data_IF_433101731952
#
_entry.id   IF_433101731952
#
_cell.length_a   1.000
_cell.length_b   1.000
_cell.length_c   1.000
_cell.angle_alpha   90.00
_cell.angle_beta   90.00
_cell.angle_gamma   90.00
#
_symmetry.space_group_name_H-M   'P 1'
#
loop_
_entity.id
_entity.type
_entity.pdbx_description
1 polymer ?
#
# COMPACT_ATOMS: atom_id res chain seq x y z
N UNK A 1 -10.12 -4.76 -3.77
CA UNK A 1 -9.93 -6.31 -3.75
C UNK A 1 -9.83 -7.05 -2.71
N UNK A 2 -10.76 -7.97 -2.40
CA UNK A 2 -10.26 -8.96 -1.95
C UNK A 2 -9.17 -10.23 -1.55
N UNK A 3 -8.20 -10.10 -1.12
CA UNK A 3 -7.48 -10.96 -1.59
C UNK A 3 -5.61 -10.70 -2.89
N UNK A 4 -4.96 -10.06 -2.28
CA UNK A 4 -4.15 -9.34 -3.68
C UNK A 4 -3.39 -10.62 -3.62
N UNK A 5 -3.24 -11.29 -3.06
CA UNK A 5 -2.13 -12.72 -3.69
C UNK A 5 -0.68 -11.96 -3.83
N UNK A 6 -0.20 -12.11 -5.11
CA UNK A 6 0.88 -11.63 -5.86
C UNK A 6 0.38 -10.53 -6.52
N UNK A 7 -0.04 -10.00 -6.89
CA UNK A 7 -0.72 -8.90 -7.05
C UNK A 7 -1.41 -8.99 -8.78
N UNK A 8 -1.50 -10.23 -8.86
CA UNK A 8 -1.40 -10.24 -10.37
C UNK A 8 -2.86 -9.58 -10.91
N UNK A 9 -3.67 -9.60 -10.46
CA UNK A 9 -5.28 -8.89 -11.02
C UNK A 9 -4.72 -7.11 -11.21
N UNK A 10 -4.46 -6.59 -10.10
CA UNK A 10 -3.22 -5.33 -10.23
C UNK A 10 -2.87 -5.56 -11.31
N UNK A 11 -1.69 -5.94 -11.38
CA UNK A 11 -0.69 -5.76 -12.97
C UNK A 11 -1.27 -6.22 -14.26
N UNK A 12 -2.50 -6.92 -14.16
CA UNK A 12 -3.49 -6.89 -15.47
C UNK A 12 -4.21 -5.67 -15.55
N UNK A 13 -4.29 -5.36 -14.34
CA UNK A 13 -5.34 -3.67 -14.03
C UNK A 13 -4.32 -3.00 -14.51
N UNK A 14 -2.78 -3.10 -14.59
CA UNK A 14 -2.20 -1.60 -14.70
C UNK A 14 -2.02 -1.52 -16.18
N UNK A 15 -1.79 -2.71 -16.98
CA UNK A 15 -1.87 -2.95 -18.41
C UNK A 15 -3.24 -2.61 -19.09
N UNK A 16 -4.09 -3.04 -18.78
CA UNK A 16 -5.55 -2.46 -18.95
C UNK A 16 -5.90 -0.94 -19.07
N UNK A 17 -5.72 -0.44 -17.61
CA UNK A 17 -5.74 0.97 -17.35
C UNK A 17 -5.08 2.06 -18.60
N UNK A 18 -3.53 1.21 -18.54
CA UNK A 18 -2.55 2.37 -19.10
C UNK A 18 -3.23 2.01 -20.77
N UNK A 19 -3.58 1.77 -21.63
CA UNK A 19 -4.44 1.41 -22.45
C UNK A 19 -5.44 2.02 -23.01
N UNK A 20 -6.53 1.75 -21.79
CA UNK A 20 -7.88 2.92 -21.86
C UNK A 20 -7.06 4.53 -21.20
N UNK A 21 -6.70 4.88 -19.91
CA UNK A 21 -6.16 6.17 -19.70
C UNK A 21 -5.57 6.66 -20.97
N UNK A 22 -4.75 6.38 -21.86
CA UNK A 22 -4.15 6.97 -22.68
C UNK A 22 -4.93 8.03 -23.99
N UNK A 23 -6.10 7.52 -23.59
CA UNK A 23 -7.53 8.61 -24.32
C UNK A 23 -8.21 9.62 -23.33
N UNK A 24 -8.04 8.96 -22.26
CA UNK A 24 -8.61 10.49 -21.61
C UNK A 24 -7.46 10.64 -20.33
N UNK A 25 -6.92 11.68 -20.37
CA UNK A 25 -5.17 12.32 -19.98
C UNK A 25 -5.85 12.73 -18.35
N UNK A 26 -6.57 12.68 -17.74
CA UNK A 26 -7.08 12.96 -16.78
C UNK A 26 -7.66 12.31 -15.45
N UNK A 27 -7.72 11.06 -16.12
CA UNK A 27 -8.03 10.04 -14.99
C UNK A 27 -7.18 9.45 -14.51
N UNK A 28 -6.88 9.38 -13.44
CA UNK A 28 -6.53 8.32 -12.14
C UNK A 28 -7.38 7.30 -12.19
N UNK A 29 -6.69 5.87 -11.60
CA UNK A 29 -7.56 4.67 -11.22
C UNK A 29 -6.55 4.42 -9.43
N UNK A 30 -8.08 4.44 -8.57
CA UNK A 30 -7.29 4.44 -7.12
C UNK A 30 -7.66 2.67 -7.30
N UNK A 31 -6.86 2.25 -7.18
CA UNK A 31 -6.63 0.39 -6.94
C UNK A 31 -6.62 0.22 -5.11
N UNK A 32 -7.62 -0.28 -4.75
CA UNK A 32 -7.30 -0.64 -2.99
C UNK A 32 -7.34 -2.30 -3.02
N UNK A 33 -6.80 -2.49 -2.23
CA UNK A 33 -6.57 -4.21 -2.01
C UNK A 33 -6.47 -4.81 -0.51
N UNK A 34 -6.69 -5.44 -0.41
CA UNK A 34 -6.80 -5.78 1.09
C UNK A 34 -6.19 -7.61 1.41
N UNK A 35 -5.17 -7.75 2.18
CA UNK A 35 -4.96 -8.58 2.14
C UNK A 35 -4.63 -9.05 4.15
N UNK A 36 -4.44 -9.82 4.03
CA UNK A 36 -3.64 -10.61 5.42
C UNK A 36 -2.64 -11.06 5.71
N UNK A 37 -1.98 -11.66 4.75
CA UNK A 37 -0.64 -11.87 4.68
C UNK A 37 0.50 -10.92 3.46
N UNK A 38 1.48 -10.57 5.03
CA UNK A 38 2.30 -9.81 3.61
C UNK A 38 3.70 -10.46 2.96
N UNK A 39 3.44 -10.68 1.74
CA UNK A 39 4.16 -11.34 0.65
C UNK A 39 5.94 -10.81 0.54
N UNK A 40 6.99 -11.15 0.56
CA UNK A 40 8.29 -10.69 -0.09
C UNK A 40 8.58 -10.57 -1.28
N UNK A 41 9.14 -9.93 -1.55
CA UNK A 41 9.56 -9.37 -2.87
C UNK A 41 10.42 -10.75 -3.75
N UNK A 42 10.75 -11.28 -3.30
CA UNK A 42 11.76 -12.54 -3.73
C UNK A 42 10.66 -13.58 -4.07
N UNK A 43 9.56 -13.38 -3.93
CA UNK A 43 7.79 -13.96 -4.18
C UNK A 43 7.38 -13.65 -5.49
N UNK A 44 7.20 -12.12 -5.18
CA UNK A 44 6.28 -11.63 -6.47
C UNK A 44 7.28 -11.70 -7.60
N UNK A 45 8.51 -11.74 -7.40
CA UNK A 45 9.65 -12.05 -8.83
C UNK A 45 9.78 -13.34 -9.55
N UNK A 46 9.11 -14.41 -8.70
CA UNK A 46 9.84 -16.00 -9.22
C UNK A 46 7.98 -16.00 -9.79
N UNK A 47 6.89 -15.40 -9.01
CA UNK A 47 5.84 -15.83 -9.66
C UNK A 47 6.01 -15.03 -10.94
N UNK A 48 6.24 -13.76 -10.77
CA UNK A 48 6.02 -13.01 -12.61
C UNK A 48 7.21 -13.87 -13.19
N UNK A 49 8.21 -14.66 -12.97
CA UNK A 49 8.64 -15.00 -14.10
C UNK A 49 7.96 -16.00 -15.33
N UNK A 50 6.68 -16.35 -14.59
CA UNK A 50 6.00 -17.35 -15.12
C UNK A 50 5.24 -16.41 -16.45
N UNK A 51 4.77 -15.41 -16.41
CA UNK A 51 4.23 -14.17 -17.14
C UNK A 51 4.76 -13.20 -17.75
N UNK A 52 5.83 -13.60 -18.70
CA UNK A 52 6.60 -12.87 -19.78
C UNK A 52 5.74 -11.77 -20.25
N UNK A 53 4.67 -11.75 -20.68
CA UNK A 53 3.83 -10.67 -21.44
C UNK A 53 3.70 -9.79 -20.33
N UNK A 54 3.98 -9.87 -18.75
CA UNK A 54 3.45 -8.49 -17.93
C UNK A 54 4.65 -8.23 -17.03
N UNK A 55 6.01 -8.16 -17.78
CA UNK A 55 7.06 -7.58 -17.78
C UNK A 55 7.16 -6.61 -17.35
N UNK A 56 6.97 -5.55 -17.97
CA UNK A 56 7.21 -4.64 -18.05
C UNK A 56 6.46 -3.61 -16.39
N UNK A 57 5.15 -4.25 -16.62
CA UNK A 57 4.84 -3.78 -15.05
C UNK A 57 4.95 -4.44 -14.06
N UNK A 58 5.57 -5.55 -14.13
CA UNK A 58 5.69 -6.07 -13.30
C UNK A 58 6.98 -5.59 -12.66
N UNK A 59 7.82 -5.36 -13.41
CA UNK A 59 9.10 -4.53 -13.55
C UNK A 59 9.53 -3.87 -12.15
N UNK A 60 8.22 -2.38 -12.86
CA UNK A 60 8.19 -1.25 -12.48
C UNK A 60 7.30 -1.35 -11.03
N UNK A 61 6.26 -2.33 -10.71
CA UNK A 61 5.94 -2.88 -9.65
C UNK A 61 6.47 -3.02 -8.44
N UNK A 62 7.97 -4.36 -8.71
CA UNK A 62 8.73 -4.72 -7.55
C UNK A 62 9.14 -3.84 -7.35
N UNK A 63 10.05 -3.02 -8.20
CA UNK A 63 10.94 -1.85 -7.76
C UNK A 63 10.25 -0.37 -7.18
N UNK A 64 8.69 -0.79 -7.30
CA UNK A 64 8.37 0.40 -6.40
C UNK A 64 7.27 -0.66 -5.18
N UNK A 65 7.63 -1.61 -4.49
CA UNK A 65 6.94 -2.21 -4.07
C UNK A 65 7.88 -1.48 -2.16
N UNK A 66 7.40 -1.20 -1.63
CA UNK A 66 7.70 -0.56 -0.32
C UNK A 66 7.96 -1.79 0.30
N UNK A 67 8.97 -1.68 1.14
CA UNK A 67 9.79 -2.77 2.48
C UNK A 67 8.11 -3.36 2.97
N UNK A 68 7.86 -4.48 3.23
CA UNK A 68 6.79 -4.92 3.79
C UNK A 68 6.47 -4.50 5.07
N UNK A 69 5.47 -4.31 5.60
CA UNK A 69 4.99 -3.74 6.36
C UNK A 69 3.40 -3.85 6.47
N UNK A 70 3.02 -4.50 7.59
CA UNK A 70 1.58 -4.29 8.19
C UNK A 70 1.10 -3.10 8.16
N UNK A 71 -0.60 -2.85 8.00
CA UNK A 71 -0.72 -1.77 7.90
C UNK A 71 -1.43 -1.51 6.47
N UNK A 72 -1.12 0.05 6.10
CA UNK A 72 -1.34 1.02 5.15
C UNK A 72 -0.20 1.43 4.00
N UNK A 73 -0.20 0.73 3.13
CA UNK A 73 0.96 1.27 2.26
C UNK A 73 0.50 1.52 0.81
N UNK A 74 0.78 2.81 0.32
CA UNK A 74 0.64 3.69 -0.94
C UNK A 74 1.82 3.71 -1.68
N UNK A 75 1.52 3.28 -3.05
CA UNK A 75 1.78 3.39 -4.08
C UNK A 75 1.83 4.11 -5.22
N UNK A 76 2.28 4.88 -5.79
CA UNK A 76 2.25 5.89 -7.19
C UNK A 76 2.36 4.83 -8.43
N UNK A 77 2.15 5.14 -9.40
CA UNK A 77 2.59 5.28 -10.80
C UNK A 77 1.90 5.85 -11.27
N UNK A 78 2.76 7.01 -11.57
CA UNK A 78 2.53 8.10 -12.40
C UNK A 78 2.42 7.91 -13.94
N UNK A 79 3.15 7.39 -14.47
CA UNK A 79 3.47 6.79 -15.53
C UNK A 79 2.45 5.95 -16.51
N UNK A 80 1.60 5.75 -15.15
CA UNK A 80 0.11 4.68 -15.83
C UNK A 80 -1.09 5.47 -15.10
N UNK A 81 -0.49 6.43 -14.53
CA UNK A 81 -2.27 6.88 -13.51
C UNK A 81 -2.72 6.13 -13.01
N UNK A 82 -2.35 5.17 -11.89
CA UNK A 82 -2.61 4.21 -10.95
C UNK A 82 -2.13 4.43 -10.32
N UNK A 83 -2.98 4.43 -8.29
CA UNK A 83 -2.35 4.70 -7.35
C UNK A 83 -3.05 3.34 -6.83
N UNK A 84 -1.92 2.56 -6.27
CA UNK A 84 -2.40 1.38 -5.13
C UNK A 84 -2.48 1.82 -4.04
N UNK A 85 -3.59 1.07 -3.31
CA UNK A 85 -3.57 1.47 -2.02
C UNK A 85 -3.42 -0.46 -1.41
N UNK A 86 -2.44 -0.60 -1.02
CA UNK A 86 -1.97 -1.79 -0.14
C UNK A 86 -2.86 -2.07 1.21
N UNK A 87 -3.50 -2.67 1.77
CA UNK A 87 -3.64 -3.14 3.66
C UNK A 87 -3.46 -4.18 3.71
N UNK A 88 -2.89 -4.30 4.60
CA UNK A 88 -2.22 -5.95 5.01
C UNK A 88 -2.97 -5.81 6.69
N UNK A 89 -4.02 -6.31 6.90
CA UNK A 89 -4.79 -6.37 7.91
C UNK A 89 -6.25 -7.64 7.54
N UNK A 90 -6.58 -7.84 8.76
CA UNK A 90 -8.02 -8.50 8.52
C UNK A 90 -9.22 -7.52 7.76
N UNK A 91 -9.76 -8.34 6.79
CA UNK A 91 -10.58 -7.90 5.58
C UNK A 91 -11.65 -7.07 6.46
N UNK A 92 -12.54 -7.71 7.54
CA UNK A 92 -13.24 -7.24 7.85
C UNK A 92 -13.01 -5.83 8.84
N UNK A 93 -11.31 -5.53 9.19
CA UNK A 93 -11.04 -4.20 10.24
C UNK A 93 -10.83 -3.40 8.93
N UNK A 94 -10.13 -3.73 7.83
CA UNK A 94 -9.62 -3.03 6.76
C UNK A 94 -11.04 -2.44 6.06
N UNK A 95 -12.22 -3.32 6.04
CA UNK A 95 -13.59 -2.44 5.07
C UNK A 95 -13.94 -1.98 5.99
N UNK A 96 -14.09 -1.68 7.64
CA UNK A 96 -14.50 -1.16 8.39
C UNK A 96 -14.18 0.40 8.79
N UNK A 97 -12.45 0.57 8.49
CA UNK A 97 -11.81 1.54 8.13
C UNK A 97 -12.11 2.52 7.29
N UNK A 98 -12.07 1.74 5.71
CA UNK A 98 -12.77 1.98 4.79
C UNK A 98 -14.14 3.00 5.02
N UNK A 99 -14.69 2.19 5.60
CA UNK A 99 -16.35 2.73 5.73
C UNK A 99 -16.48 4.17 6.09
N UNK A 100 -15.44 4.20 7.10
CA UNK A 100 -15.81 5.53 8.22
C UNK A 100 -15.19 7.07 7.43
N UNK A 101 -14.98 6.73 6.09
CA UNK A 101 -14.84 7.89 5.41
C UNK A 101 -16.02 7.68 4.05
N UNK A 102 -17.15 8.07 4.13
CA UNK A 102 -17.79 8.50 3.52
C UNK A 102 -17.45 8.48 1.98
N UNK A 103 -16.50 8.99 1.63
CA UNK A 103 -15.98 9.64 0.56
C UNK A 103 -15.52 8.47 0.22
N UNK A 104 -15.15 7.27 0.40
CA UNK A 104 -14.52 5.77 0.04
C UNK A 104 -15.66 5.05 -0.51
N UNK A 105 -15.92 5.43 -1.81
CA UNK A 105 -16.81 4.42 -2.73
C UNK A 105 -15.91 3.96 -3.73
N UNK A 106 -16.49 2.30 -3.96
CA UNK A 106 -16.00 1.83 -5.14
C UNK A 106 -16.80 1.34 -6.19
N UNK A 107 -16.13 1.26 -7.39
CA UNK A 107 -16.85 1.40 -8.70
C UNK A 107 -16.37 -0.37 -9.40
N UNK A 108 -15.82 -1.08 -8.62
CA UNK A 108 -15.45 -2.18 -9.58
C UNK A 108 -14.79 -2.99 -8.40
N UNK A 109 -14.97 -4.37 -8.02
CA UNK A 109 -15.06 -5.43 -7.28
C UNK A 109 -13.89 -6.28 -7.64
N UNK A 110 -12.99 -7.19 -7.47
CA UNK A 110 -12.60 -8.06 -7.86
C UNK A 110 -12.44 -8.60 -6.12
N UNK A 111 -13.34 -9.67 -6.13
CA UNK A 111 -13.82 -10.52 -4.84
C UNK A 111 -12.97 -12.16 -4.88
N UNK A 112 -11.92 -11.88 -4.68
CA UNK A 112 -10.40 -13.15 -4.90
C UNK A 112 -9.94 -13.40 -4.09
N UNK A 113 -10.69 -13.77 -2.55
CA UNK A 113 -10.02 -14.04 -1.45
C UNK A 113 -10.24 -15.44 -1.34
N UNK A 114 -9.36 -15.97 -0.38
CA UNK A 114 -9.45 -17.31 0.07
C UNK A 114 -11.08 -18.28 -0.80
N UNK A 115 -10.12 -19.72 -0.60
CA UNK A 115 -11.86 -20.54 -0.99
C UNK A 115 -12.42 -20.08 0.11
N UNK A 116 -13.99 -20.19 -0.53
CA UNK A 116 -14.85 -20.19 0.45
C UNK A 116 -15.05 -21.06 1.51
N UNK A 117 -14.78 -22.30 0.75
CA UNK A 117 -14.86 -23.63 1.87
C UNK A 117 -13.62 -23.64 2.95
N UNK A 118 -12.27 -22.93 2.60
CA UNK A 118 -11.49 -23.10 3.78
C UNK A 118 -11.32 -21.32 4.06
N UNK A 119 -11.76 -20.72 3.87
CA UNK A 119 -11.86 -19.17 5.03
C UNK A 119 -13.57 -18.61 4.60
N UNK A 120 -14.40 -19.10 5.13
CA UNK A 120 -15.50 -18.94 5.39
C UNK A 120 -15.99 -17.41 5.57
N UNK A 121 -15.18 -17.32 6.54
CA UNK A 121 -15.19 -15.50 7.51
C UNK A 121 -15.28 -14.79 6.40
N UNK A 122 -14.61 -14.99 5.21
CA UNK A 122 -14.24 -13.70 4.24
C UNK A 122 -15.37 -13.71 3.61
N UNK A 123 -15.93 -14.46 3.60
CA UNK A 123 -17.72 -14.76 2.71
C UNK A 123 -18.86 -14.66 3.76
N UNK A 124 -19.12 -14.25 5.26
CA UNK A 124 -19.56 -13.70 5.48
C UNK A 124 -20.46 -12.62 5.47
N UNK A 125 -22.01 -12.90 5.51
CA UNK A 125 -22.54 -12.02 5.49
C UNK A 125 -22.73 -10.27 5.77
N UNK A 126 -21.51 -10.43 7.17
CA UNK A 126 -21.09 -9.04 7.19
C UNK A 126 -20.20 -8.70 6.39
N UNK A 127 -19.01 -9.32 5.76
CA UNK A 127 -18.15 -9.08 4.95
C UNK A 127 -19.01 -8.14 3.87
N UNK A 128 -19.74 -9.01 3.29
CA UNK A 128 -20.61 -8.93 2.04
C UNK A 128 -21.80 -7.31 2.17
N UNK A 129 -22.16 -7.02 3.50
CA UNK A 129 -22.70 -5.80 3.83
C UNK A 129 -21.33 -4.87 3.92
N UNK A 130 -20.14 -5.24 4.17
CA UNK A 130 -19.57 -3.79 4.36
C UNK A 130 -19.26 -3.40 2.30
N UNK A 131 -19.15 -5.06 1.76
CA UNK A 131 -19.03 -3.95 0.35
C UNK A 131 -19.63 -3.51 -0.11
N UNK A 132 -21.09 -3.71 0.13
CA UNK A 132 -22.34 -3.59 -0.21
C UNK A 132 -22.26 -1.35 0.13
N UNK A 133 -22.07 -1.74 1.13
CA UNK A 133 -22.07 -0.03 2.15
C UNK A 133 -21.11 0.65 1.17
N UNK A 134 -19.98 0.36 0.89
CA UNK A 134 -18.78 0.66 0.15
C UNK A 134 -19.23 0.89 -1.58
N UNK A 135 -19.96 0.11 -1.80
CA UNK A 135 -20.31 0.45 -3.26
C UNK A 135 -21.13 1.80 -3.66
N UNK A 136 -20.68 1.85 -5.08
CA UNK A 136 -21.55 2.89 -5.90
C UNK A 136 -22.61 2.17 -6.65
N UNK A 137 -23.21 2.92 -6.87
CA UNK A 137 -24.61 2.45 -7.89
C UNK A 137 -23.66 2.34 -9.24
N UNK A 138 -24.33 1.54 -9.34
CA UNK A 138 -24.05 0.64 -10.88
C UNK A 138 -22.07 -0.11 -10.39
N UNK A 139 -21.74 -0.06 -9.56
CA UNK A 139 -20.80 -0.86 -9.23
C UNK A 139 -21.18 -2.45 -9.62
N UNK A 140 -19.41 -2.97 -10.32
CA UNK A 140 -19.26 -4.29 -10.75
C UNK A 140 -18.69 -4.94 -9.91
N UNK A 141 -18.72 -6.41 -9.97
CA UNK A 141 -18.09 -7.13 -9.36
C UNK A 141 -17.59 -8.57 -10.01
N UNK A 142 -16.98 -9.16 -9.59
CA UNK A 142 -16.31 -10.28 -10.49
C UNK A 142 -15.89 -11.25 -9.44
N UNK A 143 -15.77 -12.31 -9.35
CA UNK A 143 -15.60 -13.69 -8.35
C UNK A 143 -14.96 -14.81 -8.90
N UNK A 144 -14.02 -15.46 -8.46
CA UNK A 144 -13.69 -16.87 -9.48
C UNK A 144 -14.65 -18.07 -8.56
N UNK A 145 -15.13 -17.46 -7.45
CA UNK A 145 -16.83 -18.80 -6.81
C UNK A 145 -17.89 -18.86 -7.69
N UNK A 146 -18.62 -19.92 -7.27
CA UNK A 146 -19.55 -19.75 -7.78
C UNK A 146 -20.42 -21.01 -6.80
N UNK A 147 -20.07 -20.70 -5.28
CA UNK A 147 -20.56 -21.42 -4.19
C UNK A 147 -22.08 -20.29 -3.63
N UNK A 148 -22.71 -21.38 -3.80
CA UNK A 148 -24.51 -20.78 -3.41
C UNK A 148 -24.57 -20.11 -2.24
N UNK A 149 -23.71 -19.80 -1.07
CA UNK A 149 -24.30 -19.43 -0.59
C UNK A 149 -23.21 -17.97 -0.30
N UNK A 150 -22.58 -17.82 -0.99
CA UNK A 150 -21.73 -16.23 -1.65
C UNK A 150 -22.64 -15.59 -2.60
N UNK A 151 -23.41 -16.02 -3.52
CA UNK A 151 -24.31 -15.91 -4.49
C UNK A 151 -25.49 -15.52 -3.28
N UNK A 152 -26.58 -16.31 -2.82
CA UNK A 152 -27.54 -15.55 -1.79
C UNK A 152 -26.85 -14.37 -1.26
N UNK A 153 -25.71 -14.43 -0.43
CA UNK A 153 -25.31 -13.56 0.47
C UNK A 153 -25.52 -12.15 -0.84
N UNK A 154 -24.90 -11.63 -1.85
CA UNK A 154 -24.51 -11.10 -2.59
C UNK A 154 -26.00 -10.32 -2.91
N UNK A 155 -26.72 -11.47 -3.33
CA UNK A 155 -28.17 -10.76 -3.87
C UNK A 155 -28.74 -10.68 -2.62
N UNK A 156 -28.92 -10.72 -1.05
CA UNK A 156 -29.21 -9.88 -0.56
C UNK A 156 -29.12 -8.86 0.53
N UNK A 157 -27.70 -8.46 -0.44
CA UNK A 157 -27.21 -7.32 -0.26
C UNK A 157 -27.03 -6.37 -1.82
N UNK A 158 -27.89 -6.40 -2.65
CA UNK A 158 -28.81 -5.53 -3.02
C UNK A 158 -27.93 -5.80 -4.55
N UNK A 159 -26.80 -6.71 -4.71
CA UNK A 159 -26.20 -6.95 -5.69
C UNK A 159 -27.06 -7.88 -6.72
N UNK A 160 -27.42 -7.72 -7.88
CA UNK A 160 -27.62 -8.83 -9.51
C UNK A 160 -26.49 -9.33 -9.48
N UNK A 161 -26.90 -11.01 -9.37
CA UNK A 161 -26.04 -11.65 -9.60
C UNK A 161 -26.24 -12.43 -10.72
N UNK A 162 -24.97 -12.66 -11.85
CA UNK A 162 -25.34 -13.61 -12.46
C UNK A 162 -24.36 -14.84 -12.58
N UNK A 163 -24.57 -15.96 -12.54
CA UNK A 163 -23.85 -17.15 -13.00
C UNK A 163 -23.53 -17.41 -14.20
N UNK A 164 -21.86 -16.94 -14.95
CA UNK A 164 -21.74 -17.21 -15.80
C UNK A 164 -19.99 -17.74 -16.16
N UNK A 165 -19.91 -18.96 -17.36
CA UNK A 165 -18.71 -19.72 -17.55
C UNK A 165 -17.33 -18.95 -16.60
N UNK A 166 -17.21 -20.21 -16.03
CA UNK A 166 -15.27 -20.05 -15.40
C UNK A 166 -14.66 -20.00 -16.60
N UNK A 167 -13.22 -19.52 -15.96
CA UNK A 167 -12.06 -19.70 -16.50
C UNK A 167 -11.29 -21.26 -16.30
N UNK A 168 -10.41 -21.51 -17.30
CA UNK A 168 -9.76 -23.18 -17.42
C UNK A 168 -10.58 -24.03 -16.68
N UNK A 169 -10.59 -24.86 -15.88
CA UNK A 169 -10.77 -25.77 -15.39
C UNK A 169 -12.39 -25.86 -14.63
N UNK A 170 -12.88 -23.90 -14.22
CA UNK A 170 -14.00 -24.09 -13.37
C UNK A 170 -15.13 -23.35 -14.25
N UNK A 171 -16.35 -24.83 -14.08
CA UNK A 171 -17.59 -24.59 -14.95
C UNK A 171 -18.15 -23.19 -14.88
N UNK A 172 -18.01 -22.44 -13.46
CA UNK A 172 -18.92 -21.22 -13.72
C UNK A 172 -18.27 -20.39 -12.36
N UNK A 173 -18.53 -18.98 -12.51
CA UNK A 173 -18.40 -18.12 -11.54
C UNK A 173 -19.32 -17.04 -11.58
N UNK A 174 -19.21 -16.18 -10.77
CA UNK A 174 -20.24 -15.18 -10.03
C UNK A 174 -19.49 -13.71 -10.46
N UNK A 175 -20.37 -13.39 -11.50
CA UNK A 175 -19.91 -11.21 -11.78
C UNK A 175 -21.61 -10.84 -11.86
N UNK A 176 -21.15 -9.54 -11.54
CA UNK A 176 -22.62 -8.57 -11.65
C UNK A 176 -22.37 -7.34 -11.27
N UNK A 177 -23.72 -6.49 -10.74
CA UNK A 177 -23.68 -5.02 -10.62
C UNK A 177 -24.55 -5.07 -9.07
N UNK A 178 -24.58 -3.81 -8.62
CA UNK A 178 -24.92 -2.78 -7.37
C UNK A 178 -25.82 -2.32 -8.13
N UNK A 179 -26.76 -2.67 -7.00
CA UNK A 179 -28.35 -2.04 -7.25
C UNK A 179 -28.96 -0.63 -7.00
N UNK A 180 -28.34 -0.81 -5.63
CA UNK A 180 -28.92 0.09 -4.94
C UNK A 180 -28.52 1.53 -5.37
N UNK A 181 -29.51 2.55 -5.11
CA UNK A 181 -29.22 3.81 -5.21
C UNK A 181 -28.54 4.30 -3.59
N UNK A 182 -27.00 4.86 -4.35
CA UNK A 182 -26.17 5.61 -3.65
C UNK A 182 -26.24 6.86 -3.67
N UNK A 183 -25.92 7.78 -3.27
CA UNK A 183 -25.09 9.24 -3.42
C UNK A 183 -24.27 9.45 -4.00
N UNK A 184 -24.26 9.66 -5.59
CA UNK A 184 -23.13 10.20 -6.19
C UNK A 184 -21.97 10.38 -5.67
N UNK A 185 -21.13 9.90 -5.67
CA UNK A 185 -19.44 10.45 -5.31
C UNK A 185 -19.26 11.25 -6.10
N UNK A 186 -19.11 12.52 -5.78
CA UNK A 186 -18.24 13.52 -6.15
C UNK A 186 -16.49 13.24 -6.45
N UNK A 187 -15.72 12.91 -7.63
CA UNK A 187 -14.57 12.81 -7.31
C UNK A 187 -14.20 13.84 -6.87
N UNK A 188 -13.18 14.11 -6.41
CA UNK A 188 -12.73 15.32 -6.02
C UNK A 188 -11.38 15.38 -7.04
N UNK A 189 -11.74 16.42 -7.65
CA UNK A 189 -10.64 16.87 -9.04
C UNK A 189 -9.53 17.67 -7.82
N UNK A 190 -8.33 17.55 -8.20
CA UNK A 190 -6.97 18.04 -7.82
C UNK A 190 -6.90 19.55 -7.64
N UNK A 191 -7.26 20.32 -6.91
CA UNK A 191 -6.77 21.78 -7.34
C UNK A 191 -5.36 22.10 -8.43
N UNK A 192 -6.12 23.54 -9.27
CA UNK A 192 -5.22 23.18 -10.35
C UNK A 192 -3.82 23.76 -10.30
N UNK A 193 -4.31 24.96 -8.46
CA UNK A 193 -3.06 25.42 -8.16
C UNK A 193 -2.66 25.58 -6.89
N UNK A 194 -1.45 25.63 -6.14
CA UNK A 194 -1.72 25.36 -4.64
C UNK A 194 -0.23 25.99 -4.14
N UNK A 195 -0.66 26.72 -3.17
CA UNK A 195 0.17 27.54 -2.42
C UNK A 195 0.63 27.21 -1.25
N UNK A 196 2.10 26.94 -1.08
CA UNK A 196 2.40 26.24 0.02
C UNK A 196 3.25 27.48 0.87
N UNK A 197 3.01 27.41 2.15
CA UNK A 197 3.46 28.56 3.10
C UNK A 197 4.88 27.27 4.09
N UNK A 198 6.37 27.68 3.36
CA UNK A 198 6.85 26.99 4.64
C UNK A 198 8.01 26.43 3.35
N UNK A 199 9.17 26.62 2.90
CA UNK A 199 10.34 25.49 2.27
C UNK A 199 11.25 24.57 3.13
N UNK A 200 10.50 24.43 3.97
CA UNK A 200 10.90 23.70 4.79
C UNK A 200 11.05 22.51 4.17
N UNK A 201 11.69 20.88 4.88
CA UNK A 201 11.29 19.66 4.25
C UNK A 201 9.77 19.38 4.07
N UNK A 202 8.81 19.53 5.11
CA UNK A 202 7.93 19.25 4.78
C UNK A 202 7.26 19.59 3.68
N UNK A 203 7.15 21.34 3.79
CA UNK A 203 6.70 22.18 2.21
C UNK A 203 7.36 21.49 0.68
N UNK A 204 8.75 21.31 0.68
CA UNK A 204 9.19 20.85 -0.20
C UNK A 204 8.59 19.08 -0.96
N UNK A 205 8.54 18.42 0.22
CA UNK A 205 7.90 17.31 -0.31
C UNK A 205 7.14 17.17 -0.53
N UNK A 206 6.15 18.10 0.09
CA UNK A 206 4.38 17.84 -0.43
C UNK A 206 4.29 18.80 -1.79
N UNK A 207 5.67 20.03 -2.45
CA UNK A 207 5.28 20.78 -3.34
C UNK A 207 5.45 19.76 -4.50
N UNK A 208 6.93 18.55 -4.37
CA UNK A 208 7.41 17.77 -5.22
C UNK A 208 6.02 16.57 -5.62
N UNK A 209 5.68 16.10 -4.60
CA UNK A 209 4.38 15.15 -4.83
C UNK A 209 3.35 16.24 -5.67
N UNK A 210 2.64 16.92 -5.24
CA UNK A 210 1.99 17.99 -5.87
C UNK A 210 2.31 17.73 -7.12
N UNK A 211 3.18 18.81 -7.61
CA UNK A 211 3.90 18.85 -8.84
C UNK A 211 4.08 17.01 -9.58
N UNK A 212 4.19 16.56 -9.62
CA UNK A 212 4.23 15.32 -10.06
C UNK A 212 2.78 14.66 -10.09
N UNK A 213 1.51 15.47 -9.83
CA UNK A 213 0.40 14.70 -10.26
C UNK A 213 -0.26 16.09 -11.11
N UNK A 214 0.77 16.94 -11.98
CA UNK A 214 0.24 17.88 -12.49
C UNK A 214 0.05 19.24 -11.79
N UNK A 215 0.21 19.43 -10.53
CA UNK A 215 -0.58 20.37 -9.82
C UNK A 215 0.54 21.66 -9.93
N UNK A 216 -0.05 22.73 -10.35
CA UNK A 216 0.61 24.44 -9.87
C UNK A 216 0.82 24.02 -8.47
N UNK A 217 2.44 24.64 -8.32
CA UNK A 217 2.54 24.85 -6.88
C UNK A 217 3.39 26.16 -6.64
N UNK A 218 2.95 26.84 -6.10
CA UNK A 218 3.85 28.15 -5.30
C UNK A 218 3.84 27.93 -4.01
N UNK A 219 5.82 27.98 -3.63
CA UNK A 219 6.06 27.85 -2.40
C UNK A 219 6.56 29.77 -2.05
N UNK A 220 6.16 29.81 -0.65
CA UNK A 220 6.40 31.33 0.12
C UNK A 220 7.26 30.94 1.51
N UNK A 221 8.12 31.30 1.73
CA UNK A 221 9.29 31.02 2.53
C UNK A 221 9.45 32.61 2.84
N UNK A 222 9.81 32.97 4.52
CA UNK A 222 10.10 34.10 5.49
C UNK A 222 11.93 34.24 4.60
N UNK A 223 12.76 33.68 4.75
CA UNK A 223 14.12 33.28 4.16
C UNK A 223 14.11 32.63 2.91
N UNK A 224 15.11 34.00 2.69
CA UNK A 224 15.95 34.03 1.21
C UNK A 224 16.62 33.05 0.88
N UNK A 225 17.21 32.58 2.14
CA UNK A 225 18.29 31.18 2.30
C UNK A 225 17.84 30.38 3.07
N UNK A 226 17.78 28.80 2.66
CA UNK A 226 17.74 27.89 2.99
C UNK A 226 18.04 27.79 4.53
N UNK A 227 17.71 27.93 5.68
CA UNK A 227 18.18 27.51 6.94
C UNK A 227 18.01 26.32 7.11
N UNK A 228 18.61 25.32 6.85
CA UNK A 228 18.91 23.83 6.87
C UNK A 228 20.04 23.50 7.50
N UNK A 229 19.80 21.98 8.45
CA UNK A 229 20.65 21.85 9.46
C UNK A 229 21.72 21.38 7.92
N UNK A 230 22.86 21.51 7.99
CA UNK A 230 23.80 21.06 7.05
C UNK A 230 24.03 19.45 7.00
N UNK A 231 23.41 18.19 7.87
CA UNK A 231 23.47 17.55 7.64
C UNK A 231 22.05 17.11 8.49
N UNK A 232 21.10 16.16 8.25
CA UNK A 232 20.19 15.80 8.77
C UNK A 232 20.00 13.99 8.21
N UNK A 233 19.92 13.07 9.78
CA UNK A 233 19.46 12.19 9.68
C UNK A 233 18.80 11.73 9.86
N UNK A 234 18.09 10.86 9.28
CA UNK A 234 16.74 9.66 9.38
C UNK A 234 16.74 8.30 9.88
N UNK A 235 16.72 8.62 11.15
CA UNK A 235 16.04 7.13 12.00
C UNK A 235 14.81 6.60 12.12
N UNK A 236 15.13 5.20 12.40
CA UNK A 236 13.78 4.45 12.26
C UNK A 236 13.08 4.79 14.59
N UNK A 237 11.90 5.49 14.37
CA UNK A 237 11.38 5.31 16.06
C UNK A 237 9.93 3.97 15.48
N UNK A 238 11.14 2.57 15.69
CA UNK A 238 10.37 1.61 15.72
C UNK A 238 9.58 1.63 17.25
N UNK A 239 8.75 0.91 17.09
CA UNK A 239 7.57 0.45 18.79
C UNK A 239 7.39 -0.85 19.06
N UNK A 240 7.16 -1.53 19.59
CA UNK A 240 6.53 -3.16 20.06
C UNK A 240 5.41 -2.78 19.66
N UNK A 241 4.36 -1.43 19.99
CA UNK A 241 2.51 -1.14 20.28
C UNK A 241 2.21 -1.60 18.86
N UNK A 242 1.65 -2.19 19.23
CA UNK A 242 0.22 -2.22 18.18
C UNK A 242 -0.86 -1.19 17.70
N UNK A 243 -0.39 -0.04 18.37
CA UNK A 243 -1.27 1.26 18.47
C UNK A 243 -0.95 1.90 17.05
N UNK A 244 -2.20 3.48 16.75
CA UNK A 244 -1.98 3.28 15.49
C UNK A 244 -0.57 4.14 15.15
N UNK A 245 -0.22 4.94 16.37
CA UNK A 245 1.16 6.09 16.24
C UNK A 245 2.06 5.16 16.23
N UNK A 246 2.47 3.52 16.67
CA UNK A 246 3.19 2.69 16.45
C UNK A 246 3.50 2.23 14.59
N UNK A 247 2.52 2.38 14.19
CA UNK A 247 2.14 1.95 12.71
C UNK A 247 2.52 3.28 11.82
N UNK A 248 2.56 4.13 12.36
CA UNK A 248 2.67 5.60 11.66
C UNK A 248 3.81 5.61 11.56
N UNK A 249 4.40 5.80 12.70
CA UNK A 249 6.02 5.87 12.37
C UNK A 249 7.00 4.70 11.83
N UNK A 250 6.58 3.44 11.47
CA UNK A 250 6.93 2.36 10.87
C UNK A 250 6.80 2.86 9.79
N UNK A 251 5.72 2.87 9.27
CA UNK A 251 5.17 3.44 7.74
C UNK A 251 5.81 4.61 7.09
N UNK A 252 5.62 5.53 8.14
CA UNK A 252 5.85 6.96 7.40
C UNK A 252 7.66 6.90 7.55
N UNK A 253 8.61 5.94 8.15
CA UNK A 253 9.95 5.62 7.90
C UNK A 253 10.41 5.31 6.72
N UNK A 254 9.57 4.07 6.17
CA UNK A 254 9.79 3.38 5.21
C UNK A 254 9.45 3.99 4.10
N UNK A 255 8.26 4.62 4.02
CA UNK A 255 7.98 5.68 3.08
C UNK A 255 9.16 6.82 2.59
N UNK A 256 9.45 7.19 4.03
CA UNK A 256 10.46 8.42 3.50
C UNK A 256 11.67 7.85 3.05
N UNK A 257 12.30 6.68 3.57
CA UNK A 257 13.43 6.41 3.29
C UNK A 257 13.51 5.59 2.05
N UNK A 258 12.27 5.30 1.11
CA UNK A 258 12.23 5.01 -0.05
C UNK A 258 12.06 6.22 -1.36
N UNK A 259 11.26 7.34 -0.72
CA UNK A 259 10.82 8.37 -1.45
C UNK A 259 12.68 9.27 -1.30
N UNK A 260 13.50 9.22 -0.40
CA UNK A 260 14.47 10.05 -0.30
C UNK A 260 16.13 9.39 -1.21
N UNK A 261 15.54 8.11 -1.04
CA UNK A 261 16.88 7.41 -2.29
C UNK A 261 16.35 7.15 -3.09
N UNK A 262 15.14 7.91 -3.91
CA UNK A 262 14.74 7.91 -4.88
C UNK A 262 14.95 8.88 -5.59
N UNK A 263 15.21 10.18 -4.84
CA UNK A 263 14.95 11.41 -5.24
C UNK A 263 16.12 12.55 -5.09
N UNK A 264 17.01 12.00 -4.25
CA UNK A 264 18.17 12.58 -3.69
C UNK A 264 19.66 11.72 -4.25
N UNK A 265 19.50 11.98 -4.84
CA UNK A 265 21.19 11.42 -5.40
C UNK A 265 22.40 11.48 -4.07
N UNK A 266 22.72 12.61 -3.23
CA UNK A 266 23.49 12.81 -1.95
C UNK A 266 22.84 12.26 -0.65
N UNK A 267 21.64 11.13 -0.91
CA UNK A 267 20.93 10.48 -0.17
C UNK A 267 22.08 9.27 0.46
N UNK A 268 22.84 8.89 1.32
CA UNK A 268 23.70 8.14 1.83
C UNK A 268 23.22 7.50 2.62
N UNK A 269 23.15 5.40 2.52
CA UNK A 269 22.62 4.68 3.39
C UNK A 269 24.11 4.16 4.16
N UNK A 270 23.98 5.33 5.15
CA UNK A 270 25.19 4.71 6.08
C UNK A 270 25.26 3.50 7.52
N UNK A 271 23.48 3.36 7.66
CA UNK A 271 23.23 2.34 8.58
C UNK A 271 23.16 3.57 9.82
N UNK A 272 22.64 3.15 10.99
CA UNK A 272 22.78 3.95 12.56
C UNK A 272 22.60 2.86 13.40
N UNK A 273 24.11 2.86 13.82
CA UNK A 273 24.49 2.42 14.90
C UNK A 273 23.57 2.74 16.48
N UNK A 274 22.48 1.38 17.09
CA UNK A 274 22.01 1.89 18.18
C UNK A 274 23.21 1.41 19.44
N UNK A 275 23.87 1.93 20.53
CA UNK A 275 24.29 1.59 21.25
C UNK A 275 23.30 1.67 22.48
N UNK A 276 23.32 -0.07 23.33
CA UNK A 276 22.21 -0.37 24.12
C UNK A 276 23.38 -0.76 25.64
N UNK A 277 23.04 -0.40 26.59
CA UNK A 277 23.23 -0.76 27.70
C UNK A 277 22.63 -2.43 28.16
N UNK A 278 23.26 -3.61 28.84
CA UNK A 278 22.35 -4.53 29.00
C UNK A 278 21.45 -4.50 29.19
N UNK A 279 20.32 -3.48 29.95
CA UNK A 279 19.43 -3.21 30.45
C UNK A 279 18.05 -3.45 29.28
N UNK A 280 18.34 -2.57 27.99
CA UNK A 280 17.45 -2.53 26.76
C UNK A 280 17.73 -3.55 26.01
N UNK A 281 19.20 -4.10 25.93
CA UNK A 281 19.41 -5.32 24.75
C UNK A 281 18.04 -6.11 24.79
N UNK A 282 17.61 -7.02 25.87
CA UNK A 282 16.00 -7.61 25.70
C UNK A 282 14.80 -6.65 24.72
N UNK A 283 14.82 -5.88 25.47
CA UNK A 283 13.71 -4.71 24.42
C UNK A 283 14.30 -4.52 23.08
N UNK A 284 15.54 -4.35 22.56
CA UNK A 284 15.66 -4.15 21.07
C UNK A 284 15.68 -5.42 20.57
N UNK A 285 15.60 -6.47 21.04
CA UNK A 285 15.95 -7.88 20.77
C UNK A 285 14.66 -8.04 20.30
N UNK A 286 13.48 -8.06 21.35
CA UNK A 286 12.07 -8.27 20.73
C UNK A 286 11.85 -7.52 19.54
N UNK A 287 11.88 -6.30 19.63
CA UNK A 287 11.59 -5.47 18.87
C UNK A 287 12.12 -5.75 17.25
N UNK A 288 13.56 -6.21 16.95
CA UNK A 288 13.93 -6.37 15.80
C UNK A 288 12.75 -7.79 15.41
N UNK A 289 13.07 -8.67 16.49
CA UNK A 289 12.31 -9.73 15.95
C UNK A 289 11.03 -9.87 15.59
N UNK A 290 10.18 -9.16 15.94
CA UNK A 290 8.49 -8.07 15.81
C UNK A 290 8.46 -8.07 14.47
N UNK A 291 9.32 -7.60 13.85
CA UNK A 291 9.60 -6.85 12.54
C UNK A 291 9.99 -7.90 11.31
N UNK A 292 10.53 -8.87 11.91
CA UNK A 292 11.23 -9.85 10.71
C UNK A 292 11.66 -9.40 9.61
N UNK A 293 12.60 -8.36 9.61
CA UNK A 293 13.41 -7.87 8.65
C UNK A 293 14.95 -8.07 9.37
N UNK A 294 15.56 -9.13 8.97
CA UNK A 294 16.88 -9.32 9.25
C UNK A 294 18.10 -8.92 8.09
N UNK A 295 17.06 -8.08 6.88
CA UNK A 295 17.72 -7.11 5.40
C UNK A 295 17.81 -5.76 6.55
N UNK A 296 17.06 -5.49 7.24
CA UNK A 296 17.60 -3.91 8.36
C UNK A 296 18.30 -3.91 9.24
N UNK A 297 18.11 -4.86 10.12
CA UNK A 297 19.01 -4.82 11.18
C UNK A 297 19.94 -6.04 11.38
N UNK A 298 21.10 -5.61 11.70
CA UNK A 298 22.17 -7.09 12.46
C UNK A 298 22.61 -6.46 13.65
N UNK A 299 22.58 -7.35 14.55
CA UNK A 299 23.80 -7.27 15.70
C UNK A 299 24.95 -7.38 15.84
N UNK A 300 25.84 -6.83 15.89
CA UNK A 300 26.65 -6.15 15.85
C UNK A 300 27.25 -6.34 17.33
N UNK A 301 28.57 -7.31 17.95
CA UNK A 301 29.31 -7.11 18.87
C UNK A 301 30.09 -5.99 18.80
N UNK A 302 30.68 -6.21 20.41
CA UNK A 302 31.34 -4.94 20.65
C UNK A 302 32.74 -4.87 20.08
N UNK A 303 33.24 -6.07 19.64
CA UNK A 303 34.59 -6.72 18.69
C UNK A 303 34.44 -5.95 17.56
N UNK A 304 33.40 -6.28 17.19
CA UNK A 304 32.94 -5.88 15.80
C UNK A 304 33.19 -4.58 15.62
N UNK A 305 32.56 -3.69 16.84
CA UNK A 305 32.62 -2.15 16.77
C UNK A 305 33.94 -1.55 16.77
N UNK A 306 34.64 -2.44 17.41
CA UNK A 306 35.97 -1.67 17.93
C UNK A 306 36.63 -2.43 16.66
N UNK A 307 36.92 -3.15 15.97
CA UNK A 307 37.32 -3.57 14.87
C UNK A 307 37.33 -2.59 13.59
N UNK A 308 36.29 -2.44 12.89
CA UNK A 308 35.67 -0.99 12.53
C UNK A 308 36.07 0.33 11.88
N UNK A 309 35.74 1.00 13.46
CA UNK A 309 35.96 1.75 13.53
C UNK A 309 37.10 2.52 14.77
N UNK A 310 38.20 1.98 14.71
CA UNK A 310 39.34 2.07 15.59
C UNK A 310 38.38 2.96 17.31
N UNK A 311 37.49 2.86 17.39
CA UNK A 311 37.06 3.15 18.84
C UNK A 311 37.67 2.98 20.18
N UNK A 312 38.27 3.59 20.43
CA UNK A 312 39.27 3.16 22.22
C UNK A 312 38.18 3.25 23.04
N UNK A 313 37.44 2.40 22.95
CA UNK A 313 36.20 3.06 24.27
C UNK A 313 35.70 1.36 24.02
N UNK A 314 35.22 1.10 25.37
CA UNK A 314 34.87 -0.18 25.59
C UNK A 314 33.42 -0.20 25.95
N UNK A 315 32.37 -1.08 25.26
CA UNK A 315 31.30 -0.41 25.55
C UNK A 315 31.11 -1.92 25.71
N UNK A 316 30.72 -2.41 27.09
CA UNK A 316 30.22 -3.41 27.50
C UNK A 316 28.60 -3.19 27.75
#
# INVERSE_FOLDING_TARGET
>A
ELGFGFGLNFIITIKKWHKESAKNNDMWLDYISIDCLSLKIKDFKKVFESFPELREFSEEFIKSFPIETNGYTRISFPKYKIRLTLIIDEAAKALESLIKNENNKIDAWYLDGFDPSKNPAMWSDSILKKIANLSNKDSTFSTYTAAGFVRRGLEKNNFKVNKVKGFGNKRHKLQGEYTNDTRPHKSKQLPGKVAIIGAGLAGSCLAFKLAKYGVQVDIFDKNKELIANPMASMYPKFSLGTDARSFLLTQAYFYSYKFYTEILESFVNTGILFLNNNADRDYWIKRINKLDRDDLFQNITAEEINSKNNLNQNYD
#
